data_IF_692900867318
#
_entry.id   IF_692900867318
#
_cell.length_a   1.000
_cell.length_b   1.000
_cell.length_c   1.000
_cell.angle_alpha   90.00
_cell.angle_beta   90.00
_cell.angle_gamma   90.00
#
_symmetry.space_group_name_H-M   'P 1'
#
loop_
_entity.id
_entity.type
_entity.pdbx_description
1 polymer ?
#
# COMPACT_ATOMS: atom_id res chain seq x y z
N UNK A 1 11.70 2.49 -18.84
CA UNK A 1 11.42 3.09 -17.93
C UNK A 1 10.41 4.27 -17.95
N UNK A 2 9.92 4.89 -19.40
CA UNK A 2 8.80 5.96 -19.34
C UNK A 2 7.16 5.16 -19.35
N UNK A 3 7.40 3.76 -19.48
CA UNK A 3 6.15 3.35 -19.89
C UNK A 3 5.80 2.99 -18.36
N UNK A 4 6.54 2.28 -17.45
CA UNK A 4 6.13 2.13 -16.10
C UNK A 4 5.89 3.10 -15.40
N UNK A 5 6.42 3.78 -15.61
CA UNK A 5 6.22 5.53 -14.63
C UNK A 5 4.68 5.96 -15.53
N UNK A 6 4.49 6.11 -16.44
CA UNK A 6 3.19 6.49 -17.59
C UNK A 6 2.30 5.65 -16.81
N UNK A 7 2.44 3.71 -16.54
CA UNK A 7 1.35 3.43 -16.36
C UNK A 7 0.89 3.08 -15.58
N UNK A 8 2.04 3.32 -14.03
CA UNK A 8 1.87 3.71 -12.95
C UNK A 8 0.64 4.92 -12.27
N UNK A 9 1.61 6.05 -12.92
CA UNK A 9 0.70 7.37 -12.49
C UNK A 9 -0.32 7.37 -13.13
N UNK A 10 -1.10 6.70 -14.29
CA UNK A 10 -2.61 6.49 -14.76
C UNK A 10 -3.11 5.34 -14.08
N UNK A 11 -2.77 4.48 -13.64
CA UNK A 11 -2.99 3.21 -12.79
C UNK A 11 -3.33 4.10 -11.67
N UNK A 12 -2.71 5.01 -10.41
CA UNK A 12 -2.53 5.86 -9.65
C UNK A 12 -3.93 7.25 -9.61
N UNK A 13 -4.10 7.10 -10.63
CA UNK A 13 -4.78 8.62 -10.84
C UNK A 13 -6.20 7.90 -11.14
N UNK A 14 -6.58 6.64 -12.22
CA UNK A 14 -7.77 6.34 -11.96
C UNK A 14 -8.75 6.16 -10.83
N UNK A 15 -8.35 5.66 -9.61
CA UNK A 15 -8.99 5.38 -8.09
C UNK A 15 -8.94 7.09 -7.21
N UNK A 16 -8.08 8.18 -7.51
CA UNK A 16 -8.45 9.03 -7.18
C UNK A 16 -9.56 10.20 -8.18
N UNK A 17 -9.14 9.82 -9.25
CA UNK A 17 -10.56 10.68 -9.90
C UNK A 17 -11.44 10.02 -9.66
N UNK A 18 -12.00 8.84 -9.81
CA UNK A 18 -13.21 8.30 -8.69
C UNK A 18 -13.69 8.35 -7.70
N UNK A 19 -12.33 9.04 -7.16
CA UNK A 19 -12.51 9.07 -5.03
C UNK A 19 -14.05 10.39 -5.73
N UNK A 20 -13.89 11.10 -6.36
CA UNK A 20 -14.22 12.87 -6.47
C UNK A 20 -16.12 12.18 -6.70
N UNK A 21 -16.45 10.76 -7.86
CA UNK A 21 -17.39 10.53 -7.74
C UNK A 21 -17.79 9.73 -6.84
N UNK A 22 -17.61 8.89 -6.14
CA UNK A 22 -17.58 7.50 -5.10
C UNK A 22 -17.52 8.33 -3.85
N UNK A 23 -16.81 9.38 -2.88
CA UNK A 23 -17.40 10.10 -1.96
C UNK A 23 -18.98 10.99 -2.43
N UNK A 24 -19.15 11.60 -3.28
CA UNK A 24 -20.67 11.89 -3.39
C UNK A 24 -22.15 11.16 -3.54
N UNK A 25 -21.21 9.66 -3.65
CA UNK A 25 -22.63 8.41 -3.82
C UNK A 25 -22.41 7.82 -2.17
N UNK A 26 -21.11 7.68 -1.61
CA UNK A 26 -21.60 6.83 -0.18
C UNK A 26 -20.83 7.91 0.71
N UNK A 27 -21.64 7.87 1.52
CA UNK A 27 -21.69 7.84 3.30
C UNK A 27 -20.23 7.95 3.70
N UNK A 28 -19.50 8.93 4.25
CA UNK A 28 -18.44 8.69 5.14
C UNK A 28 -18.43 7.54 6.05
N UNK A 29 -19.87 6.88 6.62
CA UNK A 29 -19.31 5.94 7.06
C UNK A 29 -19.14 4.58 6.44
N UNK A 30 -19.73 4.52 5.44
CA UNK A 30 -19.81 3.01 4.24
C UNK A 30 -18.22 3.38 3.88
N UNK A 31 -18.11 4.41 3.14
CA UNK A 31 -16.51 4.46 2.85
C UNK A 31 -15.50 4.04 4.04
N UNK A 32 -15.62 4.58 5.17
CA UNK A 32 -14.80 4.09 6.20
C UNK A 32 -14.58 2.45 6.70
N UNK A 33 -16.58 1.93 6.65
CA UNK A 33 -15.65 0.31 6.78
C UNK A 33 -15.46 -0.09 5.43
N UNK A 34 -15.93 0.20 4.47
CA UNK A 34 -14.75 -0.42 3.52
C UNK A 34 -13.60 -0.17 3.29
N UNK A 35 -13.23 0.93 3.68
CA UNK A 35 -11.63 1.02 4.17
C UNK A 35 -10.88 0.64 5.06
N UNK A 36 -11.71 0.23 6.37
CA UNK A 36 -10.94 -0.78 7.36
C UNK A 36 -11.21 -1.99 6.77
N UNK A 37 -12.54 -2.56 6.29
CA UNK A 37 -12.41 -4.33 5.36
C UNK A 37 -11.19 -4.41 4.40
N UNK A 38 -10.43 -3.17 3.49
CA UNK A 38 -9.37 -3.29 2.48
C UNK A 38 -8.20 -2.89 3.24
N UNK A 39 -8.22 -2.39 4.43
CA UNK A 39 -6.86 -2.74 5.11
C UNK A 39 -6.95 -4.25 5.72
N UNK A 40 -7.56 -4.82 5.68
CA UNK A 40 -7.53 -6.24 6.47
C UNK A 40 -7.33 -7.12 5.29
N UNK A 41 -7.98 -7.12 4.19
CA UNK A 41 -7.74 -7.41 2.77
C UNK A 41 -6.04 -7.28 2.77
N UNK A 42 -6.05 -5.83 2.50
CA UNK A 42 -4.12 -5.44 2.16
C UNK A 42 -3.39 -7.02 3.11
N UNK A 43 -3.49 -6.63 4.29
CA UNK A 43 -2.88 -7.51 5.27
C UNK A 43 -3.01 -8.82 5.15
N UNK A 44 -4.00 -9.33 5.29
CA UNK A 44 -4.35 -10.72 4.56
C UNK A 44 -3.52 -10.95 3.21
N UNK A 45 -3.99 -10.22 1.60
CA UNK A 45 -2.83 -10.76 0.90
C UNK A 45 -1.41 -10.55 0.76
N UNK A 46 -0.86 -9.59 1.56
CA UNK A 46 1.18 -10.18 2.09
C UNK A 46 1.17 -11.64 2.75
N UNK A 47 -0.01 -11.92 3.74
CA UNK A 47 0.28 -13.04 4.28
C UNK A 47 0.02 -14.28 3.77
N UNK A 48 -0.72 -14.18 3.04
CA UNK A 48 -1.34 -15.35 1.85
C UNK A 48 0.04 -15.64 0.75
N UNK A 49 0.21 -14.72 0.51
CA UNK A 49 1.31 -14.95 -0.75
C UNK A 49 2.49 -15.46 -0.03
N UNK A 50 3.18 -15.22 1.68
CA UNK A 50 4.05 -16.26 1.84
C UNK A 50 5.02 -15.26 1.70
N UNK A 51 5.03 -14.08 1.24
CA UNK A 51 5.96 -13.43 0.30
C UNK A 51 6.92 -13.92 -0.85
N UNK A 52 6.60 -15.15 -1.29
CA UNK A 52 6.95 -16.33 -1.63
C UNK A 52 7.03 -15.42 -3.82
N UNK A 53 6.51 -14.58 -4.18
CA UNK A 53 6.02 -13.89 -5.28
C UNK A 53 6.90 -12.94 -5.51
N UNK A 54 8.24 -12.76 -4.61
CA UNK A 54 9.43 -11.97 -4.48
C UNK A 54 10.28 -13.15 -5.27
N UNK A 55 10.65 -14.65 -4.53
CA UNK A 55 11.26 -15.31 -5.56
C UNK A 55 11.09 -15.12 -6.76
N UNK A 56 10.46 -14.68 -7.62
CA UNK A 56 9.91 -14.60 -9.34
C UNK A 56 11.36 -13.51 -9.86
N UNK A 57 11.44 -12.85 -8.96
CA UNK A 57 12.92 -11.92 -9.49
C UNK A 57 13.98 -12.63 -9.67
N UNK A 58 14.51 -13.35 -8.56
CA UNK A 58 15.55 -14.40 -8.39
C UNK A 58 15.55 -15.65 -8.94
N UNK A 59 14.19 -16.45 -9.49
CA UNK A 59 14.43 -17.40 -10.45
C UNK A 59 14.74 -17.38 -11.51
N UNK A 60 15.60 -18.51 -12.00
CA UNK A 60 16.18 -18.58 -13.25
C UNK A 60 15.01 -18.09 -14.39
N UNK A 61 15.28 -17.67 -15.45
CA UNK A 61 14.41 -17.70 -16.91
C UNK A 61 13.92 -18.99 -17.44
N UNK A 62 12.57 -19.02 -17.79
CA UNK A 62 12.38 -20.15 -18.19
C UNK A 62 11.79 -20.62 -17.71
N UNK A 63 11.06 -21.79 -17.53
CA UNK A 63 10.73 -22.83 -16.70
C UNK A 63 10.82 -22.80 -14.92
N UNK A 64 11.55 -22.68 -14.82
CA UNK A 64 11.97 -22.57 -13.34
C UNK A 64 11.63 -21.47 -12.84
N UNK A 65 11.27 -20.72 -13.55
CA UNK A 65 10.53 -19.40 -12.92
C UNK A 65 9.19 -19.25 -13.27
N UNK A 66 8.61 -20.07 -14.22
CA UNK A 66 7.27 -20.46 -14.81
C UNK A 66 6.53 -21.34 -13.73
N UNK A 67 7.35 -22.66 -13.34
CA UNK A 67 7.23 -23.59 -12.16
C UNK A 67 7.30 -22.60 -10.40
N UNK A 68 7.83 -21.65 -10.38
CA UNK A 68 7.56 -20.77 -9.37
C UNK A 68 6.64 -19.91 -9.10
N UNK A 69 6.07 -19.69 -10.48
CA UNK A 69 4.73 -18.99 -10.53
C UNK A 69 3.62 -20.12 -9.73
N UNK A 70 3.91 -20.95 -10.67
CA UNK A 70 2.72 -22.36 -10.09
C UNK A 70 2.90 -22.78 -8.76
N UNK A 71 3.82 -22.58 -8.05
CA UNK A 71 4.36 -22.95 -6.53
C UNK A 71 3.98 -21.85 -5.44
N UNK A 72 4.07 -21.04 -6.03
CA UNK A 72 3.29 -19.48 -5.58
C UNK A 72 1.81 -19.42 -5.37
N UNK A 73 1.37 -19.75 -6.77
CA UNK A 73 -0.01 -20.12 -6.39
C UNK A 73 -0.62 -20.86 -5.70
N UNK A 74 -0.36 -21.99 -5.86
CA UNK A 74 -0.38 -23.22 -4.73
C UNK A 74 -0.45 -22.81 -3.26
N UNK A 75 0.94 -22.17 -3.14
CA UNK A 75 0.81 -21.38 -1.68
C UNK A 75 -0.35 -20.31 -1.61
N UNK A 76 -0.45 -19.81 -2.22
CA UNK A 76 -1.88 -18.70 -1.90
C UNK A 76 -3.20 -19.10 -1.86
N UNK A 77 -3.07 -20.37 -2.33
CA UNK A 77 -4.41 -21.51 -2.07
C UNK A 77 -4.62 -21.92 -0.94
N UNK A 78 -3.54 -22.64 -0.80
CA UNK A 78 -3.03 -23.09 0.81
C UNK A 78 -3.12 -22.07 1.97
N UNK A 79 -2.92 -21.36 1.77
CA UNK A 79 -2.44 -20.40 2.96
C UNK A 79 -4.04 -19.36 3.01
N UNK A 80 -4.25 -19.17 1.78
CA UNK A 80 -6.31 -19.15 1.95
C UNK A 80 -6.89 -19.77 2.62
N UNK A 81 -7.20 -21.09 2.56
CA UNK A 81 -7.53 -22.45 2.66
C UNK A 81 -6.87 -22.14 4.40
N UNK A 82 -6.30 -21.88 5.31
CA UNK A 82 -6.11 -22.12 6.15
C UNK A 82 -6.71 -20.57 7.26
N UNK A 83 -6.66 -19.49 6.06
CA UNK A 83 -7.16 -18.07 6.47
C UNK A 83 -8.76 -18.29 6.66
N UNK A 84 -9.08 -18.67 5.60
CA UNK A 84 -10.87 -19.60 6.38
C UNK A 84 -10.78 -20.26 7.48
N UNK A 85 -10.08 -21.23 7.71
CA UNK A 85 -10.45 -22.10 9.23
C UNK A 85 -10.11 -20.72 9.99
N UNK A 86 -8.97 -19.89 10.14
CA UNK A 86 -8.96 -18.94 11.14
C UNK A 86 -10.47 -18.02 11.25
N UNK A 87 -10.80 -17.53 10.45
CA UNK A 87 -11.87 -16.88 9.92
C UNK A 87 -13.05 -17.34 10.64
N UNK A 88 -13.27 -18.33 10.22
CA UNK A 88 -14.66 -19.12 10.98
C UNK A 88 -14.01 -19.54 12.31
N UNK A 89 -13.20 -19.52 13.21
CA UNK A 89 -12.82 -19.75 14.26
C UNK A 89 -13.20 -18.96 14.94
N UNK A 90 -12.70 -17.90 14.64
CA UNK A 90 -13.02 -16.37 14.89
C UNK A 90 -14.49 -15.82 14.93
N UNK A 91 -14.96 -16.07 13.87
CA UNK A 91 -16.75 -15.72 14.13
C UNK A 91 -17.52 -16.82 14.97
N UNK A 92 -17.06 -18.03 14.76
CA UNK A 92 -17.55 -18.90 15.78
C UNK A 92 -17.14 -19.06 17.08
N UNK A 93 -16.57 -17.80 17.49
CA UNK A 93 -15.76 -17.96 18.66
C UNK A 93 -15.47 -16.73 19.74
N UNK A 94 -16.41 -16.04 18.82
CA UNK A 94 -15.87 -14.64 19.12
C UNK A 94 -17.94 -13.91 19.09
N UNK A 95 -17.52 -13.38 20.62
CA UNK A 95 -19.10 -12.10 20.21
C UNK A 95 -18.53 -10.59 19.89
N UNK A 96 -17.52 -10.42 19.59
CA UNK A 96 -16.46 -9.31 18.61
C UNK A 96 -17.10 -9.10 17.40
N UNK A 97 -17.56 -10.39 16.58
CA UNK A 97 -17.60 -10.19 15.21
C UNK A 97 -19.10 -10.26 15.24
N UNK A 98 -20.33 -9.87 16.02
CA UNK A 98 -21.88 -9.45 16.20
C UNK A 98 -21.88 -8.10 15.77
N UNK A 99 -20.97 -7.18 15.50
CA UNK A 99 -21.07 -5.81 14.94
C UNK A 99 -20.47 -5.76 13.58
N UNK A 100 -19.64 -6.89 12.77
CA UNK A 100 -19.57 -6.84 11.76
C UNK A 100 -20.22 -7.62 10.63
N UNK A 101 -20.53 -6.59 10.08
CA UNK A 101 -21.78 -6.82 8.72
C UNK A 101 -21.27 -8.52 8.02
N UNK A 102 -22.22 -9.86 8.32
CA UNK A 102 -21.90 -10.89 7.62
C UNK A 102 -21.09 -10.76 6.16
N UNK A 103 -21.91 -10.32 5.52
CA UNK A 103 -21.41 -10.04 4.01
C UNK A 103 -20.42 -9.78 3.93
N UNK A 104 -19.50 -8.73 4.45
CA UNK A 104 -18.26 -8.54 4.08
C UNK A 104 -17.24 -9.01 4.70
N UNK A 105 -17.55 -10.33 5.78
CA UNK A 105 -16.98 -11.47 6.32
C UNK A 105 -16.74 -12.65 4.96
N UNK A 106 -17.76 -12.44 4.76
CA UNK A 106 -17.71 -13.81 3.36
C UNK A 106 -17.11 -13.34 2.30
N UNK A 107 -16.80 -12.20 1.84
CA UNK A 107 -16.09 -11.18 0.85
C UNK A 107 -14.80 -10.90 1.59
N UNK A 108 -14.50 -11.22 3.13
CA UNK A 108 -12.56 -11.13 2.93
C UNK A 108 -11.84 -12.12 2.26
N UNK A 109 -12.17 -12.95 2.22
CA UNK A 109 -11.20 -14.38 1.69
C UNK A 109 -11.48 -14.59 0.11
N UNK A 110 -12.18 -14.46 -0.17
CA UNK A 110 -12.02 -14.57 -1.79
C UNK A 110 -11.26 -13.00 -2.37
N UNK A 111 -11.57 -11.85 -1.49
CA UNK A 111 -10.93 -10.52 -2.00
C UNK A 111 -9.30 -10.74 -1.16
N UNK A 112 -9.05 -11.35 -0.01
CA UNK A 112 -7.30 -11.67 0.22
C UNK A 112 -6.72 -12.69 -0.89
N UNK A 113 -7.38 -13.55 -1.29
CA UNK A 113 -6.90 -15.13 -2.25
C UNK A 113 -6.78 -13.80 -3.67
N UNK A 114 -7.79 -12.92 -4.28
CA UNK A 114 -7.46 -12.53 -5.49
C UNK A 114 -6.33 -11.69 -5.46
N UNK A 115 -6.29 -11.05 -4.02
CA UNK A 115 -4.85 -10.08 -3.64
C UNK A 115 -3.89 -10.56 -3.84
N UNK A 116 -3.97 -11.78 -3.47
CA UNK A 116 -2.36 -12.62 -3.61
C UNK A 116 -2.59 -13.15 -4.31
N UNK A 117 -3.39 -13.72 -5.54
CA UNK A 117 -2.87 -14.09 -6.46
C UNK A 117 -2.67 -12.92 -8.31
N UNK A 118 -3.43 -12.05 -7.64
CA UNK A 118 -2.80 -10.53 -8.58
C UNK A 118 -1.22 -10.17 -8.46
N UNK A 119 -1.18 -10.14 -6.62
CA UNK A 119 0.74 -9.76 -6.64
C UNK A 119 1.17 -10.68 -7.22
N UNK A 120 0.81 -11.59 -7.73
CA UNK A 120 2.24 -13.29 -7.79
C UNK A 120 1.78 -13.05 -9.15
N UNK A 121 0.86 -12.57 -9.93
CA UNK A 121 1.24 -11.83 -11.29
C UNK A 121 1.36 -10.37 -11.86
N UNK A 122 1.48 -9.51 -10.99
CA UNK A 122 2.40 -8.45 -11.45
C UNK A 122 3.66 -8.63 -11.21
N UNK A 123 4.56 -9.70 -9.97
CA UNK A 123 5.46 -9.94 -9.80
C UNK A 123 5.79 -10.91 -10.91
N UNK A 124 5.72 -11.52 -11.49
CA UNK A 124 5.86 -12.59 -12.41
C UNK A 124 5.72 -11.30 -13.84
N UNK A 125 5.23 -10.59 -14.18
CA UNK A 125 5.47 -9.82 -15.13
C UNK A 125 6.25 -8.90 -14.98
N UNK A 126 6.60 -8.56 -13.64
CA UNK A 126 7.90 -7.50 -13.61
C UNK A 126 8.68 -8.14 -13.60
N UNK A 127 9.12 -9.44 -13.15
CA UNK A 127 10.69 -10.61 -13.35
C UNK A 127 10.97 -10.26 -14.47
N UNK A 128 9.31 -11.09 -16.03
CA UNK A 128 9.77 -11.18 -17.10
C UNK A 128 9.78 -10.01 -18.27
N UNK A 129 10.79 -8.93 -17.28
CA UNK A 129 10.58 -7.32 -18.44
C UNK A 129 9.49 -7.03 -18.78
N UNK A 130 8.43 -7.89 -18.86
CA UNK A 130 6.60 -7.39 -19.48
C UNK A 130 6.10 -6.10 -18.91
N UNK A 131 6.78 -4.68 -18.79
CA UNK A 131 6.37 -3.58 -17.88
C UNK A 131 5.14 -2.89 -18.65
N UNK A 132 4.99 -3.61 -20.29
CA UNK A 132 3.93 -2.80 -20.57
C UNK A 132 2.31 -3.68 -20.14
N UNK A 133 2.77 -4.98 -20.17
CA UNK A 133 1.45 -6.05 -19.63
C UNK A 133 1.20 -5.46 -18.48
N UNK A 134 2.52 -5.12 -17.54
CA UNK A 134 2.39 -4.77 -16.51
C UNK A 134 0.65 -3.69 -16.15
N UNK A 135 1.54 -2.80 -16.73
CA UNK A 135 1.07 -1.66 -16.65
C UNK A 135 -0.82 -1.39 -17.09
N UNK A 136 -0.73 -2.18 -18.00
CA UNK A 136 -2.23 -2.71 -18.75
C UNK A 136 -2.83 -3.48 -18.09
N UNK A 137 -2.39 -4.33 -16.49
CA UNK A 137 -3.28 -5.14 -15.99
C UNK A 137 -3.37 -4.10 -14.72
N UNK A 138 -2.59 -3.32 -14.30
CA UNK A 138 -2.61 -2.09 -13.08
C UNK A 138 -3.40 -0.90 -13.36
N UNK A 139 -3.85 -0.75 -15.10
CA UNK A 139 -4.42 0.11 -15.45
C UNK A 139 -6.45 -0.38 -15.43
N UNK A 140 -6.31 -1.65 -16.13
CA UNK A 140 -7.61 -2.68 -16.22
C UNK A 140 -7.84 -2.58 -14.60
N UNK A 141 -7.64 -3.08 -13.66
CA UNK A 141 -7.51 -3.55 -12.64
C UNK A 141 -8.41 -2.04 -11.65
N UNK A 142 -7.45 -0.84 -11.99
CA UNK A 142 -7.70 0.33 -11.06
C UNK A 142 -8.96 0.99 -11.72
N UNK A 143 -9.41 0.68 -13.01
CA UNK A 143 -10.53 1.13 -13.61
C UNK A 143 -11.70 0.75 -13.83
N UNK A 144 -11.59 -1.11 -13.74
CA UNK A 144 -13.05 -1.94 -13.25
C UNK A 144 -13.02 -1.52 -12.00
N UNK A 145 -12.26 -2.06 -10.78
CA UNK A 145 -12.85 -1.54 -9.78
C UNK A 145 -13.33 -0.45 -9.57
N UNK A 146 -12.82 0.80 -9.83
CA UNK A 146 -13.73 2.10 -9.83
C UNK A 146 -14.57 2.29 -10.45
N UNK A 147 -15.26 1.91 -11.31
CA UNK A 147 -16.12 1.55 -12.29
C UNK A 147 -17.53 0.84 -12.19
N UNK A 148 -17.08 -0.23 -11.27
CA UNK A 148 -17.85 -0.90 -10.64
C UNK A 148 -18.17 -0.48 -8.93
N UNK A 149 -17.41 0.27 -8.47
CA UNK A 149 -18.10 0.92 -6.88
C UNK A 149 -18.73 2.04 -7.35
N UNK A 150 -18.44 2.88 -8.65
CA UNK A 150 -19.38 4.03 -9.14
C UNK A 150 -20.65 3.10 -9.45
N UNK A 151 -20.91 2.50 -10.07
CA UNK A 151 -21.72 1.15 -10.40
C UNK A 151 -22.94 0.79 -9.23
N UNK A 152 -22.16 0.02 -8.48
CA UNK A 152 -22.74 -0.19 -7.28
C UNK A 152 -23.55 1.36 -6.51
N UNK A 153 -22.19 2.15 -6.26
CA UNK A 153 -23.20 3.55 -5.70
C UNK A 153 -24.20 4.00 -6.09
N UNK A 154 -24.50 3.99 -7.52
CA UNK A 154 -25.73 4.15 -8.03
C UNK A 154 -26.84 3.65 -7.84
N UNK A 155 -27.25 2.11 -7.65
CA UNK A 155 -28.19 1.46 -6.85
C UNK A 155 -28.26 1.40 -5.68
N UNK A 156 -27.26 0.87 -5.18
CA UNK A 156 -26.99 0.65 -3.60
C UNK A 156 -25.70 1.25 -2.92
N UNK A 157 -25.51 2.54 -2.19
CA UNK A 157 -23.84 3.20 -1.59
C UNK A 157 -23.97 2.72 -0.48
N UNK A 158 -23.39 1.31 -0.11
CA UNK A 158 -23.34 0.11 1.02
C UNK A 158 -21.69 0.07 0.81
N UNK A 159 -21.31 -0.62 1.89
CA UNK A 159 -19.55 -0.99 2.10
C UNK A 159 -20.01 -1.89 0.99
N UNK A 160 -20.60 -2.45 1.53
CA UNK A 160 -20.46 -4.17 0.66
C UNK A 160 -20.71 -4.39 -0.85
N UNK A 161 -21.29 -3.05 -0.98
CA UNK A 161 -21.12 -2.98 -3.04
C UNK A 161 -20.32 -2.34 -3.14
N UNK A 162 -19.10 -1.96 -2.49
CA UNK A 162 -17.70 -0.87 -2.63
C UNK A 162 -16.95 -2.66 -2.46
N UNK A 163 -17.06 -3.25 -1.62
CA UNK A 163 -16.33 -4.57 -1.49
C UNK A 163 -16.82 -5.51 -2.80
N UNK A 164 -17.65 -5.45 -3.13
CA UNK A 164 -18.07 -6.76 -4.33
C UNK A 164 -17.57 -5.73 -5.64
N UNK A 165 -17.07 -4.41 -5.63
CA UNK A 165 -16.67 -4.00 -6.80
C UNK A 165 -15.34 -3.83 -6.85
N UNK A 166 -14.80 -4.46 -5.66
CA UNK A 166 -13.16 -4.57 -5.16
C UNK A 166 -13.14 -5.89 -5.77
N UNK A 167 -13.71 -7.21 -5.63
CA UNK A 167 -13.43 -7.87 -6.06
C UNK A 167 -13.64 -8.33 -7.17
N UNK A 168 -14.39 -7.95 -7.44
CA UNK A 168 -14.99 -8.07 -8.86
C UNK A 168 -13.52 -7.29 -10.08
N UNK A 169 -13.32 -6.31 -9.72
CA UNK A 169 -12.31 -5.68 -10.15
C UNK A 169 -11.36 -6.48 -9.97
N UNK A 170 -10.48 -6.71 -9.11
CA UNK A 170 -9.13 -7.96 -8.54
C UNK A 170 -9.37 -8.66 -9.75
N UNK A 171 -10.55 -9.43 -9.93
CA UNK A 171 -10.91 -10.91 -10.65
C UNK A 171 -10.94 -10.65 -12.26
N UNK A 172 -11.19 -9.67 -13.08
CA UNK A 172 -11.16 -8.89 -14.34
C UNK A 172 -9.63 -8.46 -14.05
N UNK A 173 -9.10 -7.97 -13.49
CA UNK A 173 -7.83 -7.39 -13.77
C UNK A 173 -7.09 -9.13 -13.81
N UNK A 174 -7.07 -10.18 -13.15
CA UNK A 174 -6.55 -11.32 -13.59
C UNK A 174 -6.69 -12.34 -14.31
N UNK A 175 -7.92 -11.94 -14.86
CA UNK A 175 -8.63 -12.27 -16.55
C UNK A 175 -7.69 -11.61 -17.21
N UNK A 176 -7.59 -10.08 -17.59
CA UNK A 176 -6.31 -9.69 -18.42
C UNK A 176 -4.76 -9.70 -18.16
N UNK A 177 -4.57 -10.15 -16.78
CA UNK A 177 -3.12 -10.60 -16.60
C UNK A 177 -2.99 -12.10 -16.88
N UNK A 178 -3.74 -12.73 -17.07
CA UNK A 178 -4.29 -13.99 -17.32
C UNK A 178 -4.01 -13.93 -19.51
N UNK A 179 -4.38 -13.41 -19.72
CA UNK A 179 -4.65 -13.02 -21.02
C UNK A 179 -2.91 -12.26 -21.67
N UNK A 180 -2.47 -11.30 -20.97
CA UNK A 180 -1.10 -11.17 -21.50
C UNK A 180 0.31 -12.05 -20.82
N UNK A 181 0.27 -12.78 -19.85
CA UNK A 181 0.57 -13.49 -19.72
C UNK A 181 -0.16 -14.96 -19.51
N UNK A 182 0.06 -15.92 -19.96
CA UNK A 182 -1.05 -17.17 -19.91
C UNK A 182 0.28 -18.44 -18.98
N UNK A 183 -0.21 -18.84 -18.20
CA UNK A 183 -0.25 -20.11 -17.46
C UNK A 183 -0.76 -20.98 -17.84
N UNK A 184 0.26 -21.98 -18.36
CA UNK A 184 0.27 -23.31 -19.02
C UNK A 184 -0.47 -24.12 -17.77
N UNK A 185 -1.43 -24.99 -18.03
CA UNK A 185 -2.68 -25.41 -16.68
C UNK A 185 -1.72 -26.84 -16.63
N UNK A 186 -1.10 -27.54 -17.36
CA UNK A 186 -0.25 -28.44 -16.99
C UNK A 186 1.02 -28.32 -15.87
N UNK A 187 1.87 -26.96 -15.64
CA UNK A 187 2.25 -26.56 -14.16
C UNK A 187 1.58 -26.75 -13.35
N UNK A 188 0.37 -26.64 -13.50
CA UNK A 188 -0.38 -26.74 -11.96
C UNK A 188 -0.42 -28.38 -11.72
N UNK A 189 -0.27 -29.07 -12.67
CA UNK A 189 -1.05 -30.56 -12.49
C UNK A 189 -0.01 -31.12 -10.98
N UNK A 190 -1.23 -30.69 -9.92
CA UNK A 190 -1.14 -31.24 -8.36
C UNK A 190 -1.51 -32.77 -8.38
N UNK A 191 -1.84 -33.30 -9.18
CA UNK A 191 -2.10 -34.49 -9.39
C UNK A 191 -1.03 -35.36 -9.60
N UNK A 192 0.04 -35.31 -9.77
CA UNK A 192 1.55 -35.84 -9.89
C UNK A 192 2.38 -35.31 -8.38
N UNK A 193 2.60 -36.85 -7.70
CA UNK A 193 3.37 -36.64 -6.69
C UNK A 193 4.95 -36.03 -6.95
N UNK A 194 5.56 -35.80 -8.31
CA UNK A 194 6.41 -35.01 -8.61
C UNK A 194 6.21 -33.95 -8.34
N UNK A 195 5.13 -32.66 -8.45
CA UNK A 195 4.87 -31.59 -8.51
C UNK A 195 5.16 -31.74 -6.66
N UNK A 196 4.63 -31.73 -6.02
CA UNK A 196 4.35 -31.66 -4.49
C UNK A 196 5.82 -31.62 -3.71
N UNK A 197 6.69 -33.14 -4.85
CA UNK A 197 8.21 -32.75 -3.92
C UNK A 197 8.67 -31.98 -4.50
N UNK A 198 8.86 -31.19 -5.69
CA UNK A 198 9.65 -30.11 -6.10
C UNK A 198 8.79 -28.56 -5.62
N UNK A 199 7.33 -28.52 -5.40
CA UNK A 199 6.86 -27.51 -4.13
C UNK A 199 7.71 -27.80 -2.86
N UNK A 200 7.80 -28.91 -2.14
CA UNK A 200 8.64 -28.89 -1.01
C UNK A 200 9.98 -28.49 -1.21
N UNK A 201 10.42 -28.73 -2.06
CA UNK A 201 11.77 -28.14 -2.92
C UNK A 201 12.03 -26.87 -2.47
N UNK A 202 10.76 -25.74 -3.23
CA UNK A 202 11.10 -24.90 -3.93
C UNK A 202 10.45 -23.92 -2.26
N UNK A 203 9.86 -24.53 -1.63
CA UNK A 203 9.66 -23.87 -0.25
C UNK A 203 10.96 -23.90 1.05
N UNK A 204 11.35 -24.87 0.80
CA UNK A 204 12.86 -25.21 1.64
C UNK A 204 13.56 -23.70 0.88
N UNK A 205 14.31 -24.35 -0.86
CA UNK A 205 15.23 -23.30 -1.30
C UNK A 205 14.98 -21.49 -1.04
N UNK A 206 13.76 -21.55 -1.22
CA UNK A 206 13.21 -20.20 -1.11
C UNK A 206 12.55 -19.34 0.51
N UNK A 207 12.90 -20.36 1.42
CA UNK A 207 12.57 -19.87 2.99
C UNK A 207 12.76 -18.79 3.56
N UNK A 208 13.56 -17.91 3.29
CA UNK A 208 14.15 -16.96 3.62
C UNK A 208 12.83 -15.84 3.16
N UNK A 209 12.22 -15.83 1.95
CA UNK A 209 11.17 -14.91 1.90
C UNK A 209 10.06 -15.21 3.04
N UNK A 210 9.62 -16.17 3.41
CA UNK A 210 8.41 -16.08 4.59
C UNK A 210 9.15 -16.18 5.83
N UNK A 211 10.29 -15.90 6.10
CA UNK A 211 11.17 -16.04 7.25
C UNK A 211 11.87 -14.39 8.11
N UNK A 212 12.30 -13.68 6.86
CA UNK A 212 12.60 -12.66 6.83
C UNK A 212 11.45 -11.34 5.91
N UNK A 213 11.06 -11.62 4.55
CA UNK A 213 10.66 -10.61 3.79
C UNK A 213 9.00 -10.58 4.76
N UNK A 214 8.49 -11.63 4.85
CA UNK A 214 7.16 -11.56 5.39
C UNK A 214 6.88 -10.96 6.63
N UNK A 215 7.67 -10.84 7.96
CA UNK A 215 7.26 -10.33 8.56
C UNK A 215 8.05 -8.93 8.49
N UNK A 216 8.66 -8.32 8.09
CA UNK A 216 9.07 -6.87 8.12
C UNK A 216 7.99 -6.22 7.08
N UNK A 217 7.72 -7.01 5.97
CA UNK A 217 5.95 -6.62 5.08
C UNK A 217 5.18 -6.27 5.59
N UNK A 218 4.36 -7.76 6.47
CA UNK A 218 3.38 -7.46 7.40
C UNK A 218 3.87 -6.00 8.25
N UNK A 219 4.70 -6.14 8.50
CA UNK A 219 5.13 -4.80 9.70
C UNK A 219 4.97 -3.86 8.97
N UNK A 220 5.44 -3.39 7.68
CA UNK A 220 5.07 -2.45 7.11
C UNK A 220 3.50 -2.34 6.21
N UNK A 221 3.18 -2.99 5.76
CA UNK A 221 1.65 -3.03 6.00
C UNK A 221 0.66 -3.22 6.51
N UNK A 222 0.67 -2.90 8.12
CA UNK A 222 -0.08 -2.93 8.89
C UNK A 222 0.03 -1.46 9.50
N UNK A 223 1.57 -0.75 9.86
CA UNK A 223 1.84 0.29 10.22
C UNK A 223 0.96 1.19 9.35
N UNK A 224 1.01 0.96 8.10
CA UNK A 224 -0.01 1.36 6.94
C UNK A 224 -1.50 1.48 7.25
N UNK A 225 -1.79 0.45 7.82
CA UNK A 225 -3.39 -0.01 8.20
C UNK A 225 -4.37 0.00 8.88
N UNK A 226 -3.05 -0.10 10.34
CA UNK A 226 -4.04 0.25 11.81
C UNK A 226 -4.50 1.56 11.93
N UNK A 227 -3.45 2.60 11.96
CA UNK A 227 -4.58 3.80 11.96
C UNK A 227 -5.85 3.52 11.63
N UNK A 228 -6.23 3.20 10.36
CA UNK A 228 -7.67 3.00 10.17
C UNK A 228 -8.35 2.27 10.92
N UNK A 229 -7.96 1.32 11.00
CA UNK A 229 -9.00 0.20 11.71
C UNK A 229 -8.48 0.63 12.90
N UNK A 230 -7.63 1.02 14.16
CA UNK A 230 -7.46 1.54 15.48
C UNK A 230 -9.01 2.96 15.33
N UNK A 231 -8.73 3.62 14.02
CA UNK A 231 -9.82 4.71 14.36
C UNK A 231 -10.89 4.08 14.03
N UNK A 232 -11.58 3.41 13.18
CA UNK A 232 -12.78 2.76 12.94
C UNK A 232 -13.18 1.49 14.30
N UNK A 233 -12.56 1.33 14.80
CA UNK A 233 -13.07 0.56 16.30
C UNK A 233 -12.97 1.22 17.49
N UNK A 234 -12.10 2.75 17.49
CA UNK A 234 -12.47 3.54 18.32
C UNK A 234 -13.43 4.74 18.69
N UNK A 235 -13.44 5.00 17.11
CA UNK A 235 -13.43 6.94 16.85
C UNK A 235 -15.14 6.37 16.18
N UNK A 236 -15.28 5.49 15.78
CA UNK A 236 -16.61 4.64 14.77
C UNK A 236 -15.42 5.02 13.01
N UNK A 237 -17.26 4.17 12.47
CA UNK A 237 -16.31 3.87 11.11
C UNK A 237 -16.41 5.18 10.21
N UNK A 238 -17.17 6.03 10.66
CA UNK A 238 -17.34 7.55 9.62
C UNK A 238 -15.60 8.54 9.99
N UNK A 239 -15.56 8.35 11.35
CA UNK A 239 -14.04 8.92 11.18
C UNK A 239 -13.20 8.46 10.25
N UNK A 240 -13.35 7.04 10.53
CA UNK A 240 -12.39 6.51 9.67
C UNK A 240 -12.38 6.15 8.08
N UNK A 241 -13.60 7.04 7.98
CA UNK A 241 -14.15 7.38 6.42
C UNK A 241 -13.46 8.25 5.78
N UNK A 242 -13.67 9.58 6.91
CA UNK A 242 -13.14 10.78 7.11
C UNK A 242 -11.64 11.05 6.42
N UNK A 243 -10.63 10.52 7.49
CA UNK A 243 -9.47 10.27 7.36
C UNK A 243 -9.21 9.28 6.62
N UNK A 244 -9.75 8.02 6.06
CA UNK A 244 -9.20 7.36 5.03
C UNK A 244 -9.80 8.39 3.35
N UNK A 245 -10.15 9.44 3.17
CA UNK A 245 -10.26 9.96 1.80
C UNK A 245 -9.16 10.92 2.18
N UNK A 246 -8.95 11.65 3.41
CA UNK A 246 -8.20 12.32 3.69
C UNK A 246 -6.79 11.72 3.06
N UNK A 247 -6.22 10.87 3.68
CA UNK A 247 -5.12 9.61 3.27
C UNK A 247 -5.01 9.62 1.99
N UNK A 248 -5.71 9.34 0.70
CA UNK A 248 -6.14 9.32 -0.09
C UNK A 248 -5.43 10.83 -1.28
N UNK A 249 -6.24 11.93 -0.54
CA UNK A 249 -6.06 12.91 -0.98
C UNK A 249 -4.68 13.48 -1.16
N UNK A 250 -3.91 13.38 0.76
CA UNK A 250 -2.73 13.97 0.37
C UNK A 250 -1.84 12.84 0.08
N UNK A 251 -2.11 11.90 0.28
CA UNK A 251 -1.14 10.74 -0.94
C UNK A 251 -1.05 10.69 -1.84
N UNK A 252 -1.94 11.59 -2.86
CA UNK A 252 -1.54 11.27 -4.34
C UNK A 252 -0.50 12.63 -4.70
N UNK A 253 -0.42 13.57 -3.80
CA UNK A 253 1.29 14.29 -4.83
C UNK A 253 2.32 13.37 -4.54
N UNK A 254 2.59 12.91 -3.60
CA UNK A 254 3.50 12.02 -2.28
C UNK A 254 4.16 10.60 -3.37
N UNK A 255 2.74 9.62 -3.79
CA UNK A 255 3.02 8.94 -4.93
C UNK A 255 3.61 9.71 -5.99
N UNK A 256 2.82 10.38 -6.86
CA UNK A 256 3.12 11.11 -8.10
C UNK A 256 4.33 11.08 -8.31
N UNK A 257 4.31 12.61 -7.54
CA UNK A 257 5.97 13.33 -7.62
C UNK A 257 6.77 12.72 -6.66
N UNK A 258 6.76 12.24 -5.72
CA UNK A 258 7.98 11.54 -4.76
C UNK A 258 8.73 10.63 -6.01
N UNK A 259 7.82 9.63 -6.03
CA UNK A 259 8.70 8.60 -7.19
C UNK A 259 9.44 9.10 -8.10
N UNK A 260 8.80 10.07 -8.95
CA UNK A 260 9.56 10.82 -10.36
C UNK A 260 11.06 11.64 -9.43
N UNK A 261 10.49 12.19 -8.47
CA UNK A 261 11.80 12.96 -8.07
C UNK A 261 13.03 11.90 -6.91
N UNK A 262 12.35 10.81 -7.05
CA UNK A 262 13.55 9.92 -5.94
C UNK A 262 13.64 8.70 -7.22
N UNK A 263 13.66 8.53 -8.46
CA UNK A 263 14.03 8.20 -9.34
C UNK A 263 15.34 9.11 -10.13
N UNK A 264 15.53 10.08 -10.01
CA UNK A 264 16.52 11.27 -10.24
C UNK A 264 17.30 11.30 -9.47
N UNK A 265 17.40 11.30 -8.33
CA UNK A 265 18.10 11.64 -6.81
C UNK A 265 18.56 10.46 -6.51
N UNK A 266 18.17 9.10 -6.98
CA UNK A 266 18.73 7.56 -6.95
C UNK A 266 19.82 7.37 -7.53
N UNK A 267 19.66 7.67 -8.89
CA UNK A 267 20.87 7.54 -10.21
C UNK A 267 22.06 8.87 -9.72
N UNK A 268 21.34 10.02 -9.37
CA UNK A 268 22.55 11.13 -9.68
C UNK A 268 23.37 11.14 -8.12
N UNK A 269 22.53 10.55 -6.86
CA UNK A 269 23.16 10.54 -5.22
C UNK A 269 24.17 9.01 -5.74
N UNK A 270 23.76 8.34 -5.78
CA UNK A 270 24.51 6.73 -5.96
C UNK A 270 25.92 7.04 -6.67
N UNK A 271 25.79 7.93 -8.44
CA UNK A 271 26.99 8.51 -8.41
C UNK A 271 27.81 9.28 -7.94
N UNK A 272 27.20 10.40 -7.36
CA UNK A 272 28.36 11.34 -6.71
C UNK A 272 28.69 10.61 -5.47
N UNK A 273 27.62 9.53 -4.93
CA UNK A 273 28.62 8.70 -3.62
C UNK A 273 29.64 8.07 -4.08
N UNK A 274 29.65 6.86 -5.48
CA UNK A 274 30.49 6.36 -5.71
C UNK A 274 31.87 7.18 -6.35
N UNK A 275 31.93 8.23 -6.75
CA UNK A 275 32.74 9.02 -7.11
C UNK A 275 33.95 10.01 -6.28
N UNK A 276 33.01 10.42 -5.24
CA UNK A 276 33.57 11.35 -4.07
C UNK A 276 33.15 10.82 -2.77
N UNK A 277 32.48 9.77 -2.35
CA UNK A 277 32.45 9.47 -1.22
C UNK A 277 31.23 10.20 -0.07
N UNK A 278 30.38 10.87 -0.98
CA UNK A 278 29.17 11.82 -0.73
C UNK A 278 28.63 12.27 -1.62
N UNK A 279 27.31 12.37 -1.50
CA UNK A 279 26.34 13.21 -2.14
C UNK A 279 25.54 14.44 -1.58
N UNK A 280 26.44 15.03 -1.11
CA UNK A 280 25.88 16.90 0.16
C UNK A 280 25.01 17.65 -0.90
N UNK A 281 25.63 17.66 -1.70
CA UNK A 281 25.43 18.25 -3.02
C UNK A 281 24.09 18.24 -3.62
N UNK A 282 23.96 17.01 -3.72
CA UNK A 282 22.45 16.45 -4.59
C UNK A 282 21.52 16.13 -3.61
N UNK A 283 22.21 15.80 -2.65
CA UNK A 283 20.87 16.11 -1.48
C UNK A 283 20.17 17.29 -1.13
N UNK A 284 20.95 18.36 -1.11
CA UNK A 284 20.61 20.28 -0.64
C UNK A 284 19.91 20.15 -1.97
N UNK A 285 20.03 20.19 -2.57
CA UNK A 285 19.19 20.57 -4.12
C UNK A 285 18.20 20.08 -4.49
N UNK A 286 18.01 18.44 -3.81
CA UNK A 286 16.69 18.18 -3.99
C UNK A 286 15.76 18.06 -2.53
N UNK A 287 16.42 18.62 -1.57
CA UNK A 287 15.85 19.12 0.03
C UNK A 287 15.12 20.28 -0.72
N UNK A 288 15.93 21.18 -0.56
CA UNK A 288 15.71 22.54 -1.20
C UNK A 288 14.46 22.39 -2.27
N UNK A 289 14.54 21.47 -3.48
CA UNK A 289 13.08 21.68 -4.14
C UNK A 289 12.31 21.33 -3.63
N UNK A 290 11.99 19.82 -2.73
CA UNK A 290 11.27 19.18 -1.74
C UNK A 290 10.63 19.85 -0.71
N UNK A 291 11.48 20.78 -0.65
CA UNK A 291 10.88 21.56 1.04
C UNK A 291 10.37 22.96 0.25
N UNK A 292 10.70 23.38 -0.95
CA UNK A 292 9.72 24.35 -1.77
C UNK A 292 8.30 23.92 -1.93
N UNK A 293 8.14 22.82 -2.47
CA UNK A 293 7.33 22.18 -3.07
C UNK A 293 6.20 21.84 -1.69
N UNK A 294 6.97 20.85 -0.51
CA UNK A 294 6.28 20.89 0.73
C UNK A 294 5.44 21.65 1.28
N UNK A 295 6.24 23.18 1.42
CA UNK A 295 5.72 24.46 2.03
C UNK A 295 4.60 24.87 1.13
N UNK A 296 4.53 24.96 -0.04
CA UNK A 296 3.86 24.99 -0.93
C UNK A 296 2.44 24.33 -1.01
N UNK A 297 2.68 23.40 -1.22
CA UNK A 297 1.48 22.42 -1.09
C UNK A 297 1.14 22.49 0.69
N UNK A 298 2.02 22.81 1.41
CA UNK A 298 1.01 22.74 3.59
C UNK A 298 0.54 24.23 3.31
N UNK A 299 0.85 25.58 2.76
CA UNK A 299 0.11 26.31 2.37
C UNK A 299 -1.28 26.44 1.86
N UNK A 300 -1.00 25.91 0.51
CA UNK A 300 -2.44 25.26 -0.30
C UNK A 300 -3.20 24.62 0.84
N UNK A 301 -2.78 23.77 1.53
CA UNK A 301 -3.86 22.64 2.23
C UNK A 301 -4.89 24.08 3.38
N UNK A 302 -3.57 24.02 3.92
CA UNK A 302 -4.27 25.08 5.16
C UNK A 302 -5.28 26.41 4.52
N UNK A 303 -4.81 26.74 3.83
CA UNK A 303 -5.97 28.05 3.28
C UNK A 303 -7.12 27.00 2.36
N UNK A 304 -7.15 26.19 2.06
CA UNK A 304 -8.29 25.79 0.74
C UNK A 304 -9.15 24.48 1.32
N UNK A 305 -8.45 23.44 1.86
CA UNK A 305 -8.91 22.55 1.84
C UNK A 305 -10.36 22.53 2.79
N UNK A 306 -10.85 22.66 3.36
CA UNK A 306 -12.37 23.02 3.83
C UNK A 306 -13.14 23.12 2.41
N UNK A 307 -13.06 23.85 2.06
CA UNK A 307 -13.63 24.61 0.76
C UNK A 307 -13.58 23.51 -0.40
N UNK A 308 -12.11 22.87 -0.61
CA UNK A 308 -11.92 21.77 -1.61
C UNK A 308 -12.58 20.98 -1.52
N UNK A 309 -12.38 20.23 -0.03
CA UNK A 309 -13.25 19.00 0.33
C UNK A 309 -14.29 19.06 -0.25
N UNK A 310 -14.93 20.04 0.57
CA UNK A 310 -16.65 20.11 0.29
C UNK A 310 -17.28 20.72 -1.11
N UNK A 311 -16.31 21.30 -2.13
CA UNK A 311 -16.58 21.69 -3.69
C UNK A 311 -16.42 20.26 -4.34
N UNK A 312 -15.00 19.21 -3.79
CA UNK A 312 -14.95 17.94 -4.36
C UNK A 312 -15.87 16.85 -4.29
N UNK A 313 -16.33 17.14 -3.05
CA UNK A 313 -16.63 15.39 -2.39
C UNK A 313 -18.07 16.05 -1.93
N UNK A 314 -18.34 16.80 -1.59
CA UNK A 314 -19.46 17.42 -1.02
C UNK A 314 -19.84 17.69 0.47
N UNK A 315 -20.58 18.41 1.07
CA UNK A 315 -20.99 18.61 2.64
C UNK A 315 -20.40 18.01 3.17
N UNK A 316 -20.58 16.38 3.61
CA UNK A 316 -20.61 15.32 4.53
C UNK A 316 -19.19 14.77 4.54
N UNK A 317 -18.12 15.68 3.47
CA UNK A 317 -16.89 15.45 3.83
C UNK A 317 -16.27 16.93 4.19
N UNK A 318 -16.77 17.97 4.93
CA UNK A 318 -16.34 18.72 5.39
C UNK A 318 -14.84 18.67 6.38
N UNK A 319 -15.56 17.88 7.53
CA UNK A 319 -14.23 17.61 8.40
C UNK A 319 -13.53 16.85 8.11
N UNK A 320 -13.63 16.42 6.58
CA UNK A 320 -11.99 15.54 6.22
C UNK A 320 -11.07 16.96 6.20
N UNK A 321 -11.47 18.18 5.51
CA UNK A 321 -10.35 19.15 5.38
C UNK A 321 -10.14 19.38 6.72
N UNK A 322 -10.59 19.68 7.40
CA UNK A 322 -10.48 19.77 8.93
C UNK A 322 -8.86 18.94 9.25
N UNK A 323 -9.38 17.78 8.87
CA UNK A 323 -8.57 16.63 8.89
C UNK A 323 -6.87 16.54 8.22
N UNK A 324 -7.23 16.58 7.26
CA UNK A 324 -6.35 17.73 6.13
C UNK A 324 -5.18 18.56 6.85
N UNK A 325 -5.97 19.67 7.49
CA UNK A 325 -4.99 20.80 7.97
C UNK A 325 -4.20 19.97 9.54
N UNK A 326 -5.08 19.40 10.02
CA UNK A 326 -4.41 18.55 10.60
C UNK A 326 -3.10 17.94 10.54
N UNK A 327 -3.39 17.04 9.82
CA UNK A 327 -2.15 15.90 8.58
C UNK A 327 -1.09 16.53 8.08
N UNK A 328 -1.17 17.98 7.32
CA UNK A 328 -0.86 18.85 6.56
C UNK A 328 1.18 18.53 7.25
N UNK A 329 1.60 18.65 8.09
CA UNK A 329 2.83 19.16 8.78
C UNK A 329 3.52 17.48 8.75
N UNK A 330 2.73 16.40 8.59
CA UNK A 330 3.38 14.99 8.74
C UNK A 330 3.68 15.16 6.97
N UNK A 331 2.42 15.09 6.52
CA UNK A 331 2.49 15.18 5.17
C UNK A 331 3.65 15.98 4.30
N UNK A 332 3.68 17.18 4.28
CA UNK A 332 4.43 17.78 4.08
C UNK A 332 6.29 17.47 4.24
N UNK A 333 6.41 16.71 5.66
CA UNK A 333 7.72 16.26 6.14
C UNK A 333 7.86 14.80 5.25
N UNK A 334 7.11 14.25 4.90
CA UNK A 334 6.67 12.89 4.43
C UNK A 334 6.93 13.42 2.94
N UNK A 335 6.61 13.99 2.70
CA UNK A 335 7.39 14.01 1.07
C UNK A 335 8.77 14.47 0.62
N UNK A 336 9.08 15.38 1.30
CA UNK A 336 10.64 15.89 1.73
C UNK A 336 11.35 14.43 2.00
N UNK A 337 11.38 13.80 3.17
CA UNK A 337 11.75 12.86 3.07
C UNK A 337 12.03 11.25 2.90
N UNK A 338 10.77 11.20 1.97
CA UNK A 338 10.53 9.43 1.47
C UNK A 338 11.53 9.35 0.55
N UNK A 339 11.59 10.70 -0.61
CA UNK A 339 12.85 10.67 -1.74
C UNK A 339 14.08 10.60 -1.69
N UNK A 340 14.93 11.28 -0.17
CA UNK A 340 15.57 11.30 0.37
C UNK A 340 16.56 10.57 1.35
N UNK A 341 15.41 9.41 1.71
CA UNK A 341 15.66 8.44 2.49
C UNK A 341 16.69 7.32 1.80
N UNK A 342 16.62 7.45 0.77
CA UNK A 342 17.70 6.32 -0.39
C UNK A 342 18.78 6.33 -0.40
N UNK A 343 19.62 7.59 0.71
CA UNK A 343 21.11 7.87 1.70
C UNK A 343 21.35 6.52 2.51
N UNK A 344 20.12 6.23 3.32
CA UNK A 344 20.17 5.04 3.75
C UNK A 344 20.66 3.57 3.24
N UNK A 345 20.35 3.66 1.90
CA UNK A 345 20.94 2.11 1.03
C UNK A 345 22.02 2.54 0.48
N UNK A 346 22.42 3.40 0.00
CA UNK A 346 23.90 4.12 -0.43
C UNK A 346 24.89 4.06 0.71
N UNK A 347 24.64 4.52 1.50
CA UNK A 347 25.41 4.54 2.85
C UNK A 347 25.39 2.96 3.93
N UNK A 348 24.88 2.18 3.05
CA UNK A 348 24.41 1.27 3.83
C UNK A 348 23.79 1.37 5.48
N UNK A 349 23.32 1.69 5.65
CA UNK A 349 22.80 2.02 6.68
C UNK A 349 21.24 1.67 6.93
N UNK A 350 21.05 0.80 6.73
CA UNK A 350 19.10 -0.19 6.28
C UNK A 350 18.89 -0.22 7.35
N UNK A 351 19.82 -0.32 8.76
CA UNK A 351 19.26 -0.90 10.15
C UNK A 351 18.83 0.90 10.68
N UNK A 352 18.76 1.27 10.49
CA UNK A 352 18.77 2.92 10.45
C UNK A 352 17.08 3.04 10.48
N UNK A 353 16.22 2.99 8.69
CA UNK A 353 15.42 2.58 8.48
C UNK A 353 14.38 1.41 9.12
N UNK A 354 15.14 0.56 9.21
CA UNK A 354 13.86 -0.48 10.36
C UNK A 354 13.64 0.10 11.64
N UNK A 355 14.66 0.42 12.21
CA UNK A 355 14.48 1.11 13.42
C UNK A 355 13.28 2.22 13.68
N UNK A 356 13.91 3.20 12.46
CA UNK A 356 12.51 4.35 12.19
C UNK A 356 11.08 3.40 11.99
N UNK A 357 11.13 2.78 11.48
CA UNK A 357 10.32 2.06 10.67
C UNK A 357 9.44 1.17 11.88
N UNK A 358 10.04 0.56 13.10
CA UNK A 358 9.75 0.22 14.21
C UNK A 358 8.91 1.57 15.15
N UNK A 359 9.81 2.69 15.23
CA UNK A 359 9.26 3.91 15.99
C UNK A 359 8.21 4.07 15.67
N UNK A 360 7.92 3.94 14.06
CA UNK A 360 6.21 4.87 13.73
C UNK A 360 5.20 3.99 13.98
N UNK A 361 5.66 2.56 14.03
CA UNK A 361 4.72 1.55 14.28
C UNK A 361 4.26 1.54 15.84
N UNK A 362 5.13 1.63 16.66
CA UNK A 362 4.86 1.89 18.08
C UNK A 362 4.04 3.05 18.74
N UNK A 363 4.94 4.00 17.94
CA UNK A 363 4.20 5.52 17.81
C UNK A 363 2.44 5.71 17.81
N UNK A 364 2.31 5.28 16.43
CA UNK A 364 0.85 4.97 15.64
C UNK A 364 0.16 4.20 16.88
N UNK A 365 0.51 2.76 17.10
CA UNK A 365 0.13 2.28 18.27
C UNK A 365 -0.23 3.14 19.92
N UNK A 366 0.58 3.69 20.02
CA UNK A 366 0.50 4.27 21.26
C UNK A 366 -1.01 5.51 21.33
N UNK A 367 -0.31 6.61 20.02
CA UNK A 367 -1.56 7.30 19.75
C UNK A 367 -2.58 6.54 19.77
N UNK A 368 -3.52 5.91 18.76
CA UNK A 368 -4.47 5.81 19.04
C UNK A 368 -4.71 5.19 19.93
N UNK A 369 -4.16 4.46 20.45
CA UNK A 369 -4.38 3.10 21.76
C UNK A 369 -5.11 4.17 23.39
N UNK A 370 -4.13 5.52 23.61
CA UNK A 370 -4.51 6.20 24.60
C UNK A 370 -4.44 8.08 24.44
N UNK A 371 -4.78 7.90 23.15
CA UNK A 371 -5.69 9.33 23.29
C UNK A 371 -7.20 9.11 23.25
N UNK A 372 -7.92 10.21 24.20
CA UNK A 372 -8.61 10.78 25.04
C UNK A 372 -10.06 10.64 23.79
N UNK A 373 -9.89 11.95 22.37
CA UNK A 373 -10.60 12.26 21.43
C UNK A 373 -10.02 11.78 20.32
N UNK A 374 -10.91 11.96 19.03
CA UNK A 374 -10.37 11.58 17.73
C UNK A 374 -9.33 12.96 17.09
N UNK A 375 -9.91 14.12 17.36
CA UNK A 375 -8.58 15.12 17.51
C UNK A 375 -7.75 15.21 18.14
N UNK A 376 -7.42 14.65 19.16
CA UNK A 376 -6.62 14.57 19.83
C UNK A 376 -5.91 13.96 19.12
N UNK A 377 -6.17 12.54 19.31
CA UNK A 377 -5.16 11.63 18.35
C UNK A 377 -4.80 12.29 16.97
N UNK A 378 -5.72 12.91 16.04
CA UNK A 378 -5.13 12.97 14.98
C UNK A 378 -3.51 14.11 15.02
N UNK A 379 -4.03 15.16 15.95
CA UNK A 379 -2.69 15.71 16.48
C UNK A 379 -2.14 15.53 16.79
N UNK A 380 -1.53 14.75 17.48
CA UNK A 380 -0.35 13.96 18.40
C UNK A 380 -0.27 13.19 17.29
N UNK A 381 -1.06 12.27 16.83
CA UNK A 381 0.23 11.55 15.57
C UNK A 381 0.64 12.45 14.35
N UNK A 382 -0.11 13.72 13.85
CA UNK A 382 0.53 14.34 12.82
C UNK A 382 2.25 15.04 13.86
N UNK A 383 1.58 15.65 14.87
CA UNK A 383 2.63 15.94 15.41
C UNK A 383 3.66 14.55 15.42
N UNK A 384 4.04 13.80 16.15
CA UNK A 384 5.08 13.05 16.47
C UNK A 384 5.74 12.47 15.35
N UNK A 385 5.06 11.79 14.29
CA UNK A 385 5.56 11.30 12.59
C UNK A 385 6.10 13.00 12.52
N UNK A 386 5.20 13.50 12.51
CA UNK A 386 6.10 14.99 12.02
C UNK A 386 7.89 15.03 12.91
N UNK A 387 8.27 15.01 13.86
CA UNK A 387 8.90 14.72 14.87
C UNK A 387 9.96 13.65 14.31
N UNK A 388 9.58 12.91 14.35
CA UNK A 388 10.54 11.13 13.83
C UNK A 388 11.02 11.70 12.32
N UNK A 389 9.81 12.24 11.24
CA UNK A 389 10.11 12.89 9.65
C UNK A 389 11.58 14.06 9.68
N UNK A 390 11.59 14.58 10.71
CA UNK A 390 12.64 15.72 11.08
C UNK A 390 13.70 15.37 11.92
N UNK A 391 14.13 14.00 12.31
CA UNK A 391 14.66 13.44 12.60
C UNK A 391 15.34 12.63 11.27
N UNK A 392 14.97 12.14 11.33
CA UNK A 392 15.12 11.13 9.63
C UNK A 392 15.72 11.77 8.71
N UNK A 393 14.95 13.22 8.41
CA UNK A 393 15.84 14.01 7.34
C UNK A 393 17.34 14.75 8.08
N UNK A 394 17.40 14.78 9.09
CA UNK A 394 18.70 15.30 9.96
C UNK A 394 19.77 14.04 9.58
N UNK A 395 19.14 12.56 9.76
CA UNK A 395 19.89 11.20 9.42
C UNK A 395 20.64 11.50 8.27
N UNK A 396 19.67 11.43 7.58
CA UNK A 396 19.61 11.57 6.22
C UNK A 396 20.44 12.05 5.40
N UNK A 397 20.53 13.37 5.87
CA UNK A 397 21.39 14.56 5.68
C UNK A 397 22.65 14.08 6.37
N UNK A 398 23.25 13.67 8.04
CA UNK A 398 24.21 13.28 8.13
C UNK A 398 25.08 11.94 7.21
N UNK A 399 24.37 11.25 7.19
CA UNK A 399 24.82 10.30 6.06
C UNK A 399 25.29 10.76 4.48
N UNK A 400 24.77 11.96 3.94
CA UNK A 400 25.09 11.98 2.89
C UNK A 400 26.16 12.97 2.72
N UNK A 401 26.85 13.18 3.59
CA UNK A 401 28.19 13.66 4.37
C UNK A 401 29.36 12.89 3.75
N UNK A 402 28.97 11.31 3.68
CA UNK A 402 30.02 10.50 3.59
C UNK A 402 30.42 10.34 5.36
N UNK A 403 31.33 8.95 5.34
CA UNK A 403 31.76 8.97 6.53
C UNK A 403 33.48 9.59 6.19
N UNK A 404 33.83 10.63 7.31
CA UNK A 404 34.76 10.64 6.84
C UNK A 404 35.78 10.24 7.43
N UNK A 405 36.88 9.36 6.69
CA UNK A 405 38.10 8.70 6.60
C UNK A 405 39.08 9.15 7.59
#
# INVERSE_FOLDING_TARGET
MGIVLTGTVAAQSIPLLGSLVIARLYAPSEFGLFSAWLGMVMMAGVAVTGRFEMALAVEADGEPRKFAVAATICTVLLLSTFLVLITLGVYFGSVLLDSVQPALIGLFIPAALLTGVMQTWQAWAAAEGDYRGLSWIRISQAFVVTATQIGAGLFSPTAFGMALGYVFGVAVGIGFAMYFLPINPLMLDARTGKFWINLKAFWQNQRRFPMLALPADALNTASGQLPLLLIASRFGVEMSGLFALTLRVLGAPIGLLGAAVLDVFKRSAASSYRLKGHCKEEYTRTFLLLAAGGLAMAVGVIVIAEWVFVVAFGEPWRQAGSIAIWLMPMFSLRFVASPLSYVFYIANKQQIDLVWQCALFIMTLTTFMFSSSFEASIKFYSAAYSALYILYVILSYHFSKGERL
#
